data_IF_655684564755
#
_entry.id   IF_655684564755
#
_cell.length_a   1.000
_cell.length_b   1.000
_cell.length_c   1.000
_cell.angle_alpha   90.00
_cell.angle_beta   90.00
_cell.angle_gamma   90.00
#
_symmetry.space_group_name_H-M   'P 1'
#
loop_
_entity.id
_entity.type
_entity.pdbx_description
1 polymer ?
#
# COMPACT_ATOMS: atom_id res chain seq x y z
N UNK A 1 -31.87 -10.83 -2.05
CA UNK A 1 -30.70 -9.96 -1.24
C UNK A 1 -31.57 -8.58 -0.79
N UNK A 2 -31.20 -8.44 0.50
CA UNK A 2 -32.21 -7.02 1.05
C UNK A 2 -30.77 -5.88 0.69
N UNK A 3 -30.93 -4.94 0.99
CA UNK A 3 -30.17 -4.01 0.84
C UNK A 3 -31.33 -2.83 2.07
N UNK A 4 -31.07 -3.01 3.20
CA UNK A 4 -31.86 -1.92 4.40
C UNK A 4 -30.95 -0.82 4.14
N UNK A 5 -32.26 0.02 4.22
CA UNK A 5 -32.61 1.26 3.50
C UNK A 5 -31.31 2.23 4.33
N UNK A 6 -31.44 2.00 5.59
CA UNK A 6 -30.02 2.83 5.96
C UNK A 6 -28.75 2.65 4.73
N UNK A 7 -28.88 1.92 3.97
CA UNK A 7 -27.32 1.78 3.47
C UNK A 7 -27.86 2.09 2.00
N UNK A 8 -29.35 2.53 1.59
CA UNK A 8 -29.45 2.92 0.36
C UNK A 8 -28.88 4.35 -0.07
N UNK A 9 -28.87 4.81 -1.22
CA UNK A 9 -28.67 6.14 -1.59
C UNK A 9 -29.90 6.85 -1.89
N UNK A 10 -29.92 8.54 -1.00
CA UNK A 10 -30.89 9.22 -0.87
C UNK A 10 -31.14 9.29 -2.23
N UNK A 11 -32.93 9.20 -2.54
CA UNK A 11 -33.91 8.97 -3.51
C UNK A 11 -33.66 8.10 -4.53
N UNK A 12 -33.26 6.95 -4.28
CA UNK A 12 -33.52 5.81 -4.91
C UNK A 12 -34.95 5.37 -5.41
N UNK A 13 -34.90 5.12 -7.14
CA UNK A 13 -35.64 4.93 -7.45
C UNK A 13 -36.35 3.56 -7.53
N UNK A 14 -37.30 2.94 -8.45
CA UNK A 14 -37.43 1.82 -8.71
C UNK A 14 -36.38 1.85 -10.54
N UNK A 15 -36.07 0.36 -10.47
CA UNK A 15 -35.01 0.53 -11.70
C UNK A 15 -33.21 1.18 -11.95
N UNK A 16 -33.42 2.09 -11.05
CA UNK A 16 -32.04 2.14 -10.51
C UNK A 16 -31.36 0.88 -10.28
N UNK A 17 -30.09 1.48 -11.08
CA UNK A 17 -28.88 0.14 -10.45
C UNK A 17 -27.85 0.99 -9.31
N UNK A 18 -28.02 -0.16 -8.32
CA UNK A 18 -26.93 -0.05 -7.08
C UNK A 18 -25.55 -0.96 -7.11
N UNK A 19 -24.44 -0.47 -7.01
CA UNK A 19 -23.55 -1.24 -6.69
C UNK A 19 -23.07 -1.78 -5.24
N UNK A 20 -23.75 -2.58 -4.73
CA UNK A 20 -23.49 -2.84 -3.06
C UNK A 20 -22.73 -4.21 -3.40
N UNK A 21 -21.89 -3.99 -2.08
CA UNK A 21 -21.41 -5.48 -1.34
C UNK A 21 -22.20 -6.26 -0.40
N UNK A 22 -21.99 -7.66 -0.86
CA UNK A 22 -22.52 -8.82 -0.59
C UNK A 22 -22.05 -9.39 0.55
N UNK A 23 -22.41 -9.59 1.90
CA UNK A 23 -22.30 -10.13 3.11
C UNK A 23 -23.31 -11.16 4.38
N UNK A 24 -22.72 -11.55 5.18
CA UNK A 24 -23.78 -12.57 6.35
C UNK A 24 -23.77 -11.50 7.22
N UNK A 25 -24.59 -10.52 7.60
CA UNK A 25 -24.94 -9.74 8.81
C UNK A 25 -25.13 -10.57 10.29
N UNK A 26 -25.00 -10.00 11.20
CA UNK A 26 -24.74 -10.57 12.89
C UNK A 26 -25.93 -11.96 12.54
N UNK A 27 -27.00 -11.89 12.28
CA UNK A 27 -27.88 -12.77 12.58
C UNK A 27 -28.00 -13.98 11.20
N UNK A 28 -26.59 -13.75 10.48
CA UNK A 28 -26.24 -14.86 9.40
C UNK A 28 -27.47 -14.64 8.22
N UNK A 29 -28.12 -13.43 7.90
CA UNK A 29 -28.96 -13.18 6.33
C UNK A 29 -27.62 -13.07 5.48
N UNK A 30 -27.72 -13.19 4.37
CA UNK A 30 -27.27 -12.69 3.25
C UNK A 30 -28.02 -11.08 2.62
N UNK A 31 -27.24 -9.68 2.75
CA UNK A 31 -27.71 -8.75 2.97
C UNK A 31 -26.55 -7.91 1.85
N UNK A 32 -27.41 -6.92 1.52
CA UNK A 32 -26.04 -5.78 0.60
C UNK A 32 -26.27 -4.33 1.49
N UNK A 33 -24.97 -3.80 1.02
CA UNK A 33 -24.26 -2.77 1.47
C UNK A 33 -23.66 -1.88 0.70
N UNK A 34 -24.22 -0.47 1.04
CA UNK A 34 -23.25 0.38 0.25
C UNK A 34 -22.26 0.68 0.44
N UNK A 35 -21.81 0.53 1.79
CA UNK A 35 -21.11 0.47 2.55
C UNK A 35 -19.27 -0.46 2.24
N UNK A 36 -17.87 0.40 2.31
CA UNK A 36 -17.27 -0.78 1.67
C UNK A 36 -16.33 -0.92 2.45
N UNK A 37 -15.83 -2.82 2.54
CA UNK A 37 -15.30 -2.88 3.60
C UNK A 37 -13.27 -2.75 2.98
N UNK A 38 -13.30 -3.08 4.26
CA UNK A 38 -11.63 -2.76 4.74
C UNK A 38 -10.91 -3.66 3.42
N UNK A 39 -11.55 -5.07 3.53
CA UNK A 39 -10.44 -5.99 2.95
C UNK A 39 -12.26 -7.04 2.35
N UNK A 40 -12.07 -7.76 1.40
CA UNK A 40 -12.78 -8.93 1.04
C UNK A 40 -11.86 -10.46 1.36
N UNK A 41 -12.58 -11.63 0.98
CA UNK A 41 -12.24 -12.90 1.31
C UNK A 41 -11.10 -13.26 0.21
N UNK A 42 -10.10 -13.25 0.78
CA UNK A 42 -8.49 -13.59 0.07
C UNK A 42 -7.37 -12.31 0.63
N UNK A 43 -7.72 -11.16 0.97
CA UNK A 43 -7.21 -9.96 1.09
C UNK A 43 -6.22 -9.82 2.37
N UNK A 44 -5.17 -10.06 2.32
CA UNK A 44 -4.59 -8.82 3.46
C UNK A 44 -4.67 -7.57 3.87
N UNK A 45 -5.04 -7.86 4.83
CA UNK A 45 -5.48 -6.36 5.16
C UNK A 45 -5.00 -6.38 6.73
N UNK A 46 -4.85 -4.53 7.62
CA UNK A 46 -4.30 -3.99 8.25
C UNK A 46 -5.86 -3.67 8.94
N UNK A 47 -6.25 -4.39 10.07
CA UNK A 47 -7.41 -4.12 10.70
C UNK A 47 -7.23 -3.39 12.33
N UNK A 48 -7.95 -2.99 12.82
CA UNK A 48 -7.97 -2.77 14.06
C UNK A 48 -8.78 -3.03 15.13
N UNK A 49 -8.44 -3.84 16.17
CA UNK A 49 -9.19 -4.61 17.29
C UNK A 49 -10.29 -3.41 17.72
N UNK A 50 -11.66 -4.05 17.58
CA UNK A 50 -12.20 -3.63 18.16
C UNK A 50 -12.52 -3.94 19.66
N UNK A 51 -13.20 -5.23 19.72
CA UNK A 51 -13.00 -5.77 21.12
C UNK A 51 -12.73 -7.07 21.38
N UNK A 52 -12.19 -7.82 22.44
CA UNK A 52 -11.99 -8.87 22.91
C UNK A 52 -13.10 -10.08 23.50
N UNK A 53 -12.37 -11.24 23.72
CA UNK A 53 -13.46 -11.82 24.62
C UNK A 53 -12.51 -13.38 24.06
N UNK A 54 -12.78 -14.42 25.63
CA UNK A 54 -11.82 -15.37 26.12
C UNK A 54 -12.02 -16.58 24.61
N UNK A 55 -12.79 -16.02 23.42
CA UNK A 55 -12.75 -16.93 22.11
C UNK A 55 -11.76 -16.19 21.36
N UNK A 56 -11.17 -15.36 21.34
CA UNK A 56 -10.53 -14.27 20.26
C UNK A 56 -11.01 -13.19 20.11
N UNK A 57 -10.48 -12.23 19.09
CA UNK A 57 -10.54 -11.14 18.67
C UNK A 57 -11.65 -10.85 17.52
N UNK A 58 -12.48 -9.42 17.69
CA UNK A 58 -13.09 -8.64 16.68
C UNK A 58 -12.49 -7.60 16.18
N UNK A 59 -12.49 -7.80 14.68
CA UNK A 59 -11.76 -6.60 13.95
C UNK A 59 -12.70 -5.43 13.12
N UNK A 60 -12.18 -4.53 13.00
CA UNK A 60 -13.31 -3.61 12.59
C UNK A 60 -12.90 -3.75 10.68
N UNK A 61 -13.82 -4.26 10.34
CA UNK A 61 -14.31 -4.79 8.74
C UNK A 61 -14.23 -3.14 8.13
N UNK A 62 -15.01 -2.41 8.99
CA UNK A 62 -15.37 -0.92 7.65
C UNK A 62 -17.01 -1.22 6.98
N UNK A 63 -17.79 -2.73 7.46
CA UNK A 63 -18.91 -2.64 7.66
C UNK A 63 -19.40 -2.95 9.59
N UNK A 64 -20.89 -2.81 9.33
CA UNK A 64 -21.56 -2.72 10.31
C UNK A 64 -21.30 -4.05 11.28
N UNK A 65 -20.81 -5.26 10.68
CA UNK A 65 -19.99 -6.53 11.52
C UNK A 65 -18.84 -6.54 11.05
N UNK A 66 -18.31 -7.28 12.24
CA UNK A 66 -16.42 -7.04 12.28
C UNK A 66 -15.78 -8.53 12.07
N UNK A 67 -14.88 -8.97 11.74
CA UNK A 67 -14.22 -9.92 11.31
C UNK A 67 -13.88 -10.59 13.07
N UNK A 68 -14.22 -11.88 12.75
CA UNK A 68 -13.77 -12.46 14.22
C UNK A 68 -12.76 -13.29 13.97
N UNK A 69 -11.47 -12.95 14.69
CA UNK A 69 -10.53 -13.86 15.05
C UNK A 69 -10.71 -14.59 15.78
N UNK A 70 -10.44 -15.69 15.59
CA UNK A 70 -10.55 -16.70 17.00
C UNK A 70 -8.85 -16.83 17.86
N UNK A 71 -8.71 -17.13 18.88
CA UNK A 71 -7.41 -17.24 19.35
C UNK A 71 -6.45 -18.14 18.97
N UNK A 72 -7.00 -19.36 18.07
CA UNK A 72 -5.89 -20.12 17.46
C UNK A 72 -5.32 -19.54 16.31
N UNK A 73 -5.80 -18.89 16.32
CA UNK A 73 -5.65 -17.96 14.60
C UNK A 73 -4.78 -16.35 15.37
N UNK A 74 -5.05 -16.20 16.24
CA UNK A 74 -3.82 -15.00 16.96
C UNK A 74 -2.47 -15.67 16.63
N UNK A 75 -1.93 -14.67 16.50
CA UNK A 75 0.11 -14.83 16.83
C UNK A 75 0.33 -14.63 18.09
N UNK A 76 -0.08 -13.60 18.32
CA UNK A 76 -0.05 -12.94 19.51
C UNK A 76 -1.56 -12.48 20.21
N UNK A 77 -1.45 -12.54 21.21
CA UNK A 77 -2.61 -11.98 22.10
C UNK A 77 -3.52 -10.46 21.46
N UNK A 78 -4.69 -10.36 21.20
CA UNK A 78 -5.42 -9.49 20.66
C UNK A 78 -5.60 -8.20 21.43
N UNK A 79 -5.30 -7.25 21.18
CA UNK A 79 -5.82 -6.19 22.31
C UNK A 79 -6.36 -4.89 21.82
N UNK A 80 -7.33 -4.52 22.31
CA UNK A 80 -8.80 -3.62 21.68
C UNK A 80 -7.49 -2.22 21.90
N UNK A 81 -7.79 -1.48 20.18
CA UNK A 81 -7.18 -0.19 19.96
C UNK A 81 -5.86 -0.94 18.80
N UNK A 82 -5.29 -2.25 19.35
CA UNK A 82 -4.37 -2.41 18.47
C UNK A 82 -4.57 -2.47 16.88
N UNK A 83 -3.34 -2.63 15.91
CA UNK A 83 -3.40 -2.71 14.64
C UNK A 83 -2.99 -4.37 14.08
N UNK A 84 -3.69 -5.13 13.44
CA UNK A 84 -3.09 -6.46 13.35
C UNK A 84 -3.33 -6.89 11.54
N UNK A 85 -2.16 -7.33 10.84
CA UNK A 85 -1.85 -7.47 9.64
C UNK A 85 -2.58 -9.17 9.40
N UNK A 86 -3.77 -9.37 9.22
CA UNK A 86 -4.86 -10.46 8.75
C UNK A 86 -5.06 -11.17 7.35
N UNK A 87 -5.03 -12.18 7.36
CA UNK A 87 -5.84 -12.88 5.94
C UNK A 87 -7.46 -12.72 6.02
N UNK A 88 -8.38 -12.58 5.60
CA UNK A 88 -10.10 -12.61 5.37
C UNK A 88 -9.91 -14.28 4.50
N UNK A 89 -10.51 -15.14 5.46
CA UNK A 89 -11.28 -16.31 4.59
C UNK A 89 -12.24 -16.91 4.94
N UNK A 90 -13.16 -17.65 4.33
CA UNK A 90 -13.65 -18.39 4.72
C UNK A 90 -13.97 -19.44 5.56
N UNK A 91 -14.19 -19.61 6.70
CA UNK A 91 -14.17 -20.61 7.75
C UNK A 91 -15.51 -21.67 7.10
N UNK A 92 -14.22 -23.22 6.85
CA UNK A 92 -15.16 -24.15 6.03
C UNK A 92 -15.77 -24.67 7.01
N UNK A 93 -15.45 -24.43 8.51
CA UNK A 93 -16.62 -25.34 9.29
C UNK A 93 -17.79 -24.66 9.57
N UNK A 94 -18.04 -23.27 9.27
CA UNK A 94 -19.08 -22.49 9.79
C UNK A 94 -19.77 -22.03 8.81
N UNK A 95 -19.10 -21.64 7.34
CA UNK A 95 -19.33 -20.96 6.34
C UNK A 95 -19.63 -19.67 6.29
N UNK A 96 -18.83 -18.92 7.62
CA UNK A 96 -18.35 -17.70 7.89
C UNK A 96 -16.94 -16.99 7.46
N UNK A 97 -17.49 -15.74 7.09
CA UNK A 97 -16.06 -14.96 6.97
C UNK A 97 -15.25 -14.73 8.44
N UNK A 98 -14.02 -15.21 8.11
CA UNK A 98 -13.42 -15.16 9.11
C UNK A 98 -12.07 -13.90 9.04
N UNK A 99 -10.75 -13.75 10.13
CA UNK A 99 -9.53 -13.63 9.83
C UNK A 99 -8.88 -14.33 10.86
N UNK A 100 -7.35 -14.23 9.80
CA UNK A 100 -6.62 -15.06 10.87
C UNK A 100 -5.15 -14.24 10.63
N UNK A 101 -4.52 -13.90 11.84
CA UNK A 101 -3.07 -12.96 11.86
C UNK A 101 -1.89 -14.41 11.48
N UNK A 102 -2.17 -15.06 10.96
CA UNK A 102 -1.74 -16.48 10.70
C UNK A 102 -1.21 -16.65 8.90
N UNK A 103 -0.63 -15.64 8.99
CA UNK A 103 -0.59 -15.09 7.08
C UNK A 103 0.28 -16.11 6.49
N UNK A 104 1.73 -16.51 7.35
CA UNK A 104 2.94 -17.16 6.49
C UNK A 104 2.27 -18.16 5.54
N UNK A 105 1.62 -19.13 6.09
CA UNK A 105 1.76 -20.40 5.29
C UNK A 105 0.43 -20.33 4.45
N UNK A 106 0.34 -19.18 4.25
CA UNK A 106 -0.36 -18.71 2.68
C UNK A 106 0.60 -18.24 1.92
N UNK A 107 1.59 -17.48 2.13
CA UNK A 107 2.66 -17.02 1.42
C UNK A 107 3.99 -18.11 0.79
N UNK A 108 4.35 -17.97 -0.37
CA UNK A 108 4.94 -18.94 -0.89
C UNK A 108 5.48 -18.16 -1.90
N UNK A 109 7.12 -18.62 -2.08
CA UNK A 109 7.97 -18.61 -3.56
C UNK A 109 8.23 -19.57 -3.87
N UNK A 110 7.83 -21.19 -3.93
CA UNK A 110 7.84 -22.37 -4.65
C UNK A 110 7.42 -22.29 -5.68
N UNK A 111 6.36 -21.92 -6.10
CA UNK A 111 5.41 -21.63 -7.50
C UNK A 111 5.54 -20.27 -7.90
N UNK A 112 6.66 -19.32 -8.46
CA UNK A 112 6.17 -17.97 -8.58
C UNK A 112 5.14 -17.79 -10.01
N UNK A 113 4.25 -17.37 -9.43
CA UNK A 113 3.03 -16.32 -10.70
C UNK A 113 3.73 -14.94 -10.81
N UNK A 114 4.38 -14.48 -10.53
CA UNK A 114 5.14 -13.26 -11.34
C UNK A 114 5.82 -13.59 -12.28
N UNK A 115 6.09 -12.39 -12.81
CA UNK A 115 7.77 -12.74 -14.08
C UNK A 115 8.25 -11.20 -13.49
N UNK A 116 9.72 -11.22 -13.75
CA UNK A 116 10.21 -9.90 -13.89
C UNK A 116 9.56 -8.54 -14.79
N UNK A 117 9.76 -7.69 -14.52
CA UNK A 117 8.68 -6.31 -14.97
C UNK A 117 7.39 -6.34 -14.72
N UNK A 118 6.80 -7.09 -13.82
CA UNK A 118 5.24 -7.39 -14.33
C UNK A 118 4.88 -6.01 -12.69
N UNK A 119 3.83 -5.25 -13.23
CA UNK A 119 3.06 -4.80 -11.88
C UNK A 119 2.38 -5.82 -10.83
N UNK A 120 2.88 -5.23 -10.32
CA UNK A 120 2.10 -5.70 -8.79
C UNK A 120 1.38 -5.36 -7.48
N UNK A 121 0.91 -5.29 -6.57
CA UNK A 121 0.23 -4.95 -5.70
C UNK A 121 1.11 -5.54 -4.69
N UNK A 122 1.61 -4.62 -3.69
CA UNK A 122 2.56 -4.48 -2.77
C UNK A 122 2.10 -4.12 -1.25
N UNK A 123 1.71 -4.85 -0.33
CA UNK A 123 1.88 -4.80 1.00
C UNK A 123 2.59 -4.81 1.70
N UNK A 124 3.24 -3.49 2.28
CA UNK A 124 4.21 -3.68 3.47
C UNK A 124 4.12 -4.80 4.59
N UNK A 125 5.11 -5.67 5.00
CA UNK A 125 4.59 -6.62 5.85
C UNK A 125 5.47 -6.36 7.31
N UNK A 126 6.75 -6.64 6.90
CA UNK A 126 7.80 -5.93 8.23
C UNK A 126 9.05 -5.46 7.45
N UNK A 127 9.42 -4.70 8.32
CA UNK A 127 11.04 -4.34 8.36
C UNK A 127 12.16 -5.04 8.75
N UNK A 128 13.22 -5.14 7.84
CA UNK A 128 14.23 -6.06 8.28
C UNK A 128 15.62 -5.01 8.26
N UNK A 129 16.66 -5.00 8.38
CA UNK A 129 17.64 -4.83 7.93
C UNK A 129 17.98 -4.58 6.63
N UNK A 130 17.86 -5.47 5.64
CA UNK A 130 17.91 -4.77 4.41
C UNK A 130 16.89 -3.85 3.80
N UNK A 131 15.71 -4.01 4.34
CA UNK A 131 14.49 -2.79 3.64
C UNK A 131 13.41 -3.53 4.28
N UNK A 132 11.95 -3.15 3.68
CA UNK A 132 10.91 -4.20 3.99
C UNK A 132 10.43 -5.28 2.96
N UNK A 133 10.23 -6.24 3.98
CA UNK A 133 9.91 -7.75 3.12
C UNK A 133 8.16 -6.86 2.76
N UNK A 134 7.87 -7.42 1.98
CA UNK A 134 6.28 -6.69 1.06
C UNK A 134 5.51 -8.17 0.86
N UNK A 135 4.47 -8.36 1.10
CA UNK A 135 3.71 -9.40 0.25
C UNK A 135 2.84 -8.74 -0.97
N UNK A 136 3.11 -9.58 -1.78
CA UNK A 136 2.96 -9.52 -3.24
C UNK A 136 1.92 -9.84 -3.77
N UNK A 137 0.91 -8.95 -4.23
CA UNK A 137 -0.32 -9.91 -4.69
C UNK A 137 -1.15 -11.14 -3.50
N UNK A 138 -1.16 -10.60 -2.69
CA UNK A 138 -1.80 -11.35 -1.51
C UNK A 138 -0.77 -13.04 -1.70
N UNK A 139 0.22 -13.13 -2.37
CA UNK A 139 0.61 -14.63 -2.43
C UNK A 139 1.94 -14.80 -1.97
N UNK A 140 2.99 -14.23 -3.04
CA UNK A 140 4.43 -14.13 -2.87
C UNK A 140 5.16 -13.28 -1.53
N UNK A 141 6.29 -12.95 -1.14
CA UNK A 141 6.62 -12.27 -0.33
C UNK A 141 8.26 -11.92 -1.73
N UNK A 142 8.37 -10.83 -1.22
CA UNK A 142 9.57 -10.22 -2.30
C UNK A 142 10.05 -8.86 -0.80
N UNK A 143 11.26 -8.78 -1.54
CA UNK A 143 11.94 -7.42 -0.99
C UNK A 143 12.37 -5.91 -1.31
N UNK A 144 11.73 -4.89 -0.88
CA UNK A 144 12.08 -3.85 -1.17
C UNK A 144 13.18 -3.04 -0.38
N UNK A 145 14.20 -2.56 -1.01
CA UNK A 145 15.53 -2.60 -0.46
C UNK A 145 15.56 -0.95 0.21
N UNK A 146 16.35 -0.62 1.36
CA UNK A 146 15.43 0.79 1.68
C UNK A 146 16.32 1.49 1.11
N UNK A 147 17.55 1.25 -0.43
CA UNK A 147 18.02 1.89 -1.07
C UNK A 147 17.14 2.48 -1.96
N UNK A 148 16.06 2.24 -2.23
CA UNK A 148 14.93 2.09 -3.15
C UNK A 148 13.86 3.13 -2.35
N UNK A 149 14.11 3.45 -0.83
CA UNK A 149 12.76 3.88 -0.09
C UNK A 149 12.90 5.16 0.01
N UNK A 150 12.53 5.93 -0.45
CA UNK A 150 12.14 7.55 -0.05
C UNK A 150 11.28 8.24 0.86
N UNK A 151 10.41 7.37 1.43
CA UNK A 151 9.06 7.45 2.55
C UNK A 151 9.88 6.65 3.49
N UNK A 152 8.47 7.40 4.41
CA UNK A 152 7.95 6.74 5.85
C UNK A 152 7.53 4.87 4.69
N UNK A 153 7.61 3.94 5.37
CA UNK A 153 6.72 2.95 4.92
C UNK A 153 6.21 2.22 6.57
N UNK A 154 5.04 2.10 6.81
CA UNK A 154 4.20 1.51 7.99
C UNK A 154 3.74 0.05 7.12
N UNK A 155 3.73 -0.72 8.57
CA UNK A 155 3.09 -1.90 8.33
C UNK A 155 1.83 -2.16 8.05
N UNK A 156 1.09 -2.64 6.81
CA UNK A 156 -0.29 -2.47 6.21
C UNK A 156 -0.50 -1.63 5.41
N UNK A 157 0.87 -0.72 4.84
CA UNK A 157 0.81 0.61 3.81
C UNK A 157 0.25 0.09 2.32
N UNK A 158 -0.07 0.21 1.77
CA UNK A 158 -0.43 -0.57 0.44
C UNK A 158 0.16 0.56 -0.61
N UNK A 159 0.58 -0.41 -2.07
CA UNK A 159 1.85 0.49 -3.07
C UNK A 159 1.46 -0.45 -4.26
N UNK A 160 1.52 0.38 -4.99
CA UNK A 160 2.06 -0.16 -6.66
C UNK A 160 3.77 -0.28 -6.47
N UNK A 161 3.98 -1.51 -7.41
CA UNK A 161 5.39 -1.36 -7.73
C UNK A 161 5.48 -2.68 -9.44
N UNK A 162 6.96 -2.82 -8.77
CA UNK A 162 6.68 -4.11 -10.03
C UNK A 162 8.16 -4.76 -9.10
N UNK A 163 7.82 -6.09 -9.94
CA UNK A 163 8.84 -7.05 -9.91
C UNK A 163 10.49 -6.86 -10.63
N UNK A 164 11.60 -6.36 -9.91
CA UNK A 164 12.75 -6.00 -10.47
C UNK A 164 13.35 -7.11 -11.50
N UNK A 165 13.28 -7.99 -9.93
CA UNK A 165 14.35 -9.14 -10.14
C UNK A 165 13.69 -10.51 -9.82
N UNK A 166 13.92 -11.48 -10.35
CA UNK A 166 14.09 -12.67 -9.20
C UNK A 166 14.93 -13.55 -9.53
N UNK A 167 15.57 -13.90 -8.42
CA UNK A 167 16.85 -14.51 -8.14
C UNK A 167 16.43 -16.48 -8.39
N UNK A 168 17.87 -16.73 -8.05
CA UNK A 168 17.69 -18.12 -8.59
C UNK A 168 17.08 -19.02 -7.44
N UNK A 169 17.18 -18.59 -6.16
CA UNK A 169 16.19 -19.25 -5.04
C UNK A 169 14.84 -18.72 -4.75
N UNK A 170 14.42 -18.28 -5.85
CA UNK A 170 13.16 -17.50 -5.94
C UNK A 170 13.05 -16.11 -5.08
N UNK A 171 13.82 -15.56 -4.28
CA UNK A 171 13.31 -14.21 -4.03
C UNK A 171 13.31 -13.23 -4.47
N UNK A 172 12.49 -12.18 -4.59
CA UNK A 172 11.71 -11.53 -6.10
C UNK A 172 12.65 -10.32 -4.72
N UNK A 173 13.32 -9.16 -5.75
CA UNK A 173 13.42 -8.09 -5.29
C UNK A 173 12.62 -7.05 -5.96
N UNK A 174 11.68 -5.92 -5.48
CA UNK A 174 10.72 -5.62 -5.75
C UNK A 174 11.23 -3.86 -6.03
N UNK A 175 10.62 -2.97 -6.52
CA UNK A 175 10.72 -1.25 -6.38
C UNK A 175 9.40 -0.66 -6.74
N UNK A 176 9.28 0.38 -6.38
CA UNK A 176 8.21 1.14 -6.25
C UNK A 176 8.03 1.63 -7.31
N UNK A 177 5.99 2.05 -7.72
CA UNK A 177 6.27 2.94 -8.75
C UNK A 177 6.12 1.63 -10.28
N UNK A 178 6.49 2.38 -11.89
CA UNK A 178 6.59 2.01 -12.81
C UNK A 178 7.49 1.03 -13.45
N UNK A 179 7.86 0.20 -14.59
CA UNK A 179 8.78 -0.66 -14.83
C UNK A 179 9.07 0.34 -16.22
N UNK A 180 10.33 0.70 -16.76
CA UNK A 180 10.85 2.16 -17.36
C UNK A 180 11.09 3.20 -16.59
N UNK A 181 10.58 3.98 -15.83
CA UNK A 181 11.37 4.94 -15.15
C UNK A 181 12.56 4.63 -14.33
N UNK A 182 12.82 3.27 -14.49
CA UNK A 182 14.38 2.83 -14.07
C UNK A 182 15.59 2.51 -15.55
N UNK A 183 15.51 3.58 -16.40
CA UNK A 183 16.48 4.22 -16.93
C UNK A 183 17.21 4.84 -16.03
N UNK A 184 18.32 4.62 -15.41
CA UNK A 184 18.57 5.44 -14.63
C UNK A 184 18.15 7.22 -14.20
N UNK A 185 17.67 6.65 -13.20
CA UNK A 185 16.70 8.13 -13.26
C UNK A 185 18.07 9.33 -13.31
N UNK A 186 18.35 10.31 -14.38
CA UNK A 186 19.17 10.76 -14.45
C UNK A 186 18.93 12.04 -13.20
N UNK A 187 19.90 13.11 -13.03
CA UNK A 187 19.16 13.12 -11.44
C UNK A 187 18.70 14.78 -12.08
N UNK A 188 18.36 14.89 -13.32
CA UNK A 188 17.13 16.10 -13.77
C UNK A 188 15.69 15.04 -13.29
N UNK A 189 15.57 13.88 -13.93
CA UNK A 189 13.92 13.40 -13.85
C UNK A 189 13.61 13.18 -12.42
N UNK A 190 14.95 12.94 -11.57
CA UNK A 190 14.78 12.75 -9.74
C UNK A 190 14.06 14.22 -9.70
N UNK A 191 14.50 15.20 -9.89
CA UNK A 191 14.10 16.89 -9.37
C UNK A 191 12.66 16.95 -10.11
N UNK A 192 12.36 16.48 -11.00
CA UNK A 192 11.24 16.69 -11.81
C UNK A 192 9.85 16.29 -11.20
N UNK A 193 10.57 14.68 -11.04
CA UNK A 193 9.63 13.48 -10.14
C UNK A 193 9.00 14.36 -8.81
N UNK A 194 10.31 14.84 -8.50
CA UNK A 194 10.05 15.40 -6.55
C UNK A 194 9.43 16.60 -6.90
N UNK A 195 8.93 17.36 -7.94
CA UNK A 195 8.46 18.69 -7.99
C UNK A 195 7.28 18.14 -8.54
N UNK A 196 6.98 16.88 -9.50
CA UNK A 196 5.19 16.72 -9.35
C UNK A 196 4.73 15.87 -8.00
N UNK A 197 5.31 15.17 -7.45
CA UNK A 197 5.17 14.91 -6.14
C UNK A 197 4.80 16.02 -5.10
N UNK A 198 5.07 17.02 -5.20
CA UNK A 198 5.54 18.07 -4.46
C UNK A 198 4.11 19.31 -4.84
N UNK A 199 3.37 19.20 -5.93
CA UNK A 199 2.70 20.25 -6.66
C UNK A 199 3.33 21.05 -7.61
N UNK A 200 4.12 20.54 -8.00
CA UNK A 200 5.50 21.63 -8.85
C UNK A 200 6.08 22.67 -8.10
N UNK A 201 6.29 22.66 -7.04
CA UNK A 201 7.08 23.38 -5.85
C UNK A 201 8.04 22.80 -4.87
N UNK A 202 9.21 22.99 -4.89
CA UNK A 202 10.22 22.37 -3.78
C UNK A 202 11.16 23.52 -3.45
N UNK A 203 11.03 23.88 -2.06
CA UNK A 203 11.58 25.01 -1.41
C UNK A 203 13.28 24.75 -0.99
N UNK A 204 13.54 24.11 -2.03
CA UNK A 204 15.19 24.35 -2.82
C UNK A 204 15.67 25.25 -3.08
N UNK A 205 17.04 25.65 -3.17
CA UNK A 205 17.50 26.81 -4.39
C UNK A 205 19.17 26.21 -4.22
N UNK A 206 20.02 26.89 -5.21
CA UNK A 206 21.33 26.75 -5.38
C UNK A 206 22.22 27.05 -4.41
N UNK A 207 21.59 27.79 -3.57
CA UNK A 207 21.93 28.08 -2.19
C UNK A 207 21.51 27.12 -0.82
N UNK A 208 21.18 26.24 -1.16
CA UNK A 208 20.12 25.66 0.03
C UNK A 208 21.95 24.82 0.78
N UNK A 209 21.59 24.32 1.93
CA UNK A 209 22.80 23.95 2.44
C UNK A 209 23.22 22.51 1.63
N UNK A 210 24.12 21.62 1.48
CA UNK A 210 24.58 20.44 1.35
C UNK A 210 24.29 19.59 1.45
N UNK A 211 23.73 19.70 3.18
CA UNK A 211 23.55 18.46 3.91
C UNK A 211 22.01 18.14 3.38
N UNK A 212 21.16 19.00 3.43
CA UNK A 212 19.84 19.24 3.05
C UNK A 212 19.22 18.67 1.88
N UNK A 213 20.42 19.07 0.26
CA UNK A 213 20.66 18.86 -0.76
C UNK A 213 20.73 17.31 -0.87
N UNK A 214 21.81 16.76 0.00
CA UNK A 214 21.90 15.49 -0.17
C UNK A 214 21.06 14.69 0.47
N UNK A 215 20.73 14.86 1.70
CA UNK A 215 19.62 13.81 2.20
C UNK A 215 18.01 14.09 1.69
N UNK A 216 17.54 15.36 0.96
CA UNK A 216 16.53 14.79 0.08
C UNK A 216 16.59 14.81 -1.33
N UNK A 217 17.54 15.18 -2.08
CA UNK A 217 17.74 14.80 -3.27
C UNK A 217 18.74 13.83 -3.46
N UNK A 218 19.47 12.93 -2.68
CA UNK A 218 20.63 11.89 -2.39
C UNK A 218 21.66 12.30 -3.60
N UNK A 219 22.24 13.68 -4.00
CA UNK A 219 23.26 14.11 -4.70
C UNK A 219 23.43 15.32 -4.33
N UNK A 220 25.03 15.33 -4.48
CA UNK A 220 25.93 16.59 -4.47
C UNK A 220 25.24 17.39 -4.73
N UNK A 221 26.04 19.00 -4.01
CA UNK A 221 25.10 20.35 -4.04
C UNK A 221 25.44 20.84 -5.91
N UNK A 222 27.26 20.23 -6.32
CA UNK A 222 27.45 20.37 -7.49
C UNK A 222 26.87 19.62 -8.39
N UNK A 223 26.45 18.15 -7.73
CA UNK A 223 25.46 17.70 -9.11
C UNK A 223 24.20 18.41 -9.36
N UNK A 224 23.48 18.80 -7.90
CA UNK A 224 21.72 19.72 -8.05
C UNK A 224 22.30 20.47 -8.94
N UNK A 225 22.99 21.53 -8.77
CA UNK A 225 23.21 22.91 -9.45
C UNK A 225 23.41 23.00 -11.01
N UNK A 226 24.02 21.97 -11.68
CA UNK A 226 24.36 21.35 -12.66
C UNK A 226 23.07 21.04 -13.77
N UNK A 227 22.01 19.76 -12.92
CA UNK A 227 21.25 19.58 -13.15
C UNK A 227 19.85 20.65 -13.11
N UNK A 228 19.65 21.71 -11.90
CA UNK A 228 18.34 22.40 -12.04
C UNK A 228 18.93 23.37 -13.07
N UNK A 229 20.48 23.86 -13.33
CA UNK A 229 20.82 24.47 -14.82
C UNK A 229 20.45 23.98 -15.53
N UNK A 230 20.67 22.85 -15.92
CA UNK A 230 20.04 22.06 -17.02
C UNK A 230 18.79 21.75 -17.50
N UNK A 231 17.84 21.43 -16.39
CA UNK A 231 16.06 22.00 -16.38
C UNK A 231 15.55 23.06 -16.65
N UNK A 232 16.56 24.07 -16.12
CA UNK A 232 15.76 25.21 -16.86
C UNK A 232 16.19 25.78 -18.10
N UNK A 233 17.52 25.53 -18.57
CA UNK A 233 17.65 25.68 -20.03
C UNK A 233 16.66 25.05 -21.14
N UNK A 234 16.22 23.60 -20.79
CA UNK A 234 15.27 22.71 -21.11
C UNK A 234 13.75 23.65 -20.93
N UNK A 235 13.36 24.72 -20.03
CA UNK A 235 11.95 25.15 -19.43
C UNK A 235 11.08 24.44 -19.09
N UNK A 236 11.82 23.30 -18.18
CA UNK A 236 11.14 22.42 -16.83
C UNK A 236 11.15 23.03 -15.95
N UNK A 237 11.67 24.11 -15.81
CA UNK A 237 11.38 24.49 -14.36
C UNK A 237 11.83 26.24 -14.45
N UNK A 238 11.07 26.77 -13.02
CA UNK A 238 11.85 28.09 -13.30
C UNK A 238 12.36 28.14 -11.96
N UNK A 239 13.15 29.36 -11.26
CA UNK A 239 13.81 29.70 -10.06
C UNK A 239 12.23 30.53 -9.49
N UNK A 240 12.08 30.31 -8.11
CA UNK A 240 11.38 31.51 -7.36
C UNK A 240 12.47 32.10 -6.40
N UNK A 241 11.98 32.91 -5.36
CA UNK A 241 12.95 33.67 -4.62
C UNK A 241 13.42 32.90 -3.78
N UNK A 242 12.64 31.87 -3.79
CA UNK A 242 12.86 30.72 -2.10
C UNK A 242 12.98 29.15 -2.64
N UNK A 243 12.52 28.62 -3.99
CA UNK A 243 12.50 27.70 -4.58
C UNK A 243 12.16 27.12 -5.64
N UNK A 244 12.18 26.03 -6.54
CA UNK A 244 11.80 25.53 -8.04
C UNK A 244 10.30 25.40 -8.15
N UNK A 245 10.63 25.74 -9.26
CA UNK A 245 8.97 25.76 -9.60
C UNK A 245 8.40 24.97 -11.09
N UNK A 246 7.91 23.76 -11.06
CA UNK A 246 7.88 23.19 -12.21
C UNK A 246 7.01 24.65 -13.01
N UNK A 247 7.19 24.10 -14.49
CA UNK A 247 6.56 24.59 -15.69
C UNK A 247 5.92 23.62 -16.37
N UNK A 248 4.16 23.60 -16.20
CA UNK A 248 3.89 22.15 -16.32
C UNK A 248 3.65 23.50 -18.19
N UNK A 249 3.21 21.96 -19.58
CA UNK A 249 3.08 21.77 -20.62
C UNK A 249 1.95 21.85 -20.75
#
# INVERSE_FOLDING_TARGET
ILLPKRFAPKNLQIDDEVVAFIYHDSENRLIATTEKPKGIVGDIVLLKCVSTMGAGAFLDWGLMKDLFVARSQELVGMKVGGSYLVKIYIDEQTGRVAATEKIDYQLSNEELTVKEMDMVDLLAYRKTDLGYVMIINNKHTGLLHESQVFMDILIGDQFKGFVKTIRADNKIDIVLGKPGYQKVEDEAGKILRLLEENNGYLPYTDKSEPEKIYAFFGMSKKTFKMTIGGLYKQRKIDFAKEGLLLIEQ
#
